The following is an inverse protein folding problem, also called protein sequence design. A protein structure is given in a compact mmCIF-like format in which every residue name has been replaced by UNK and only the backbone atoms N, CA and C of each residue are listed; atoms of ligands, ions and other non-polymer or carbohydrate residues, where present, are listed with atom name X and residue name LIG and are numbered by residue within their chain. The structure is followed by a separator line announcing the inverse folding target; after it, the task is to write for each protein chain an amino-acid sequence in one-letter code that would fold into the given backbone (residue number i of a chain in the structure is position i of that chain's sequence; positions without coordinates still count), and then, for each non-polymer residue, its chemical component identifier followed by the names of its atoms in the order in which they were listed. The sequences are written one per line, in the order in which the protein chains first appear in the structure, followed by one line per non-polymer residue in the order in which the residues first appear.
data_IF_390100701996
#
_entry.id   IF_390100701996
#
_cell.length_a   1.000
_cell.length_b   1.000
_cell.length_c   1.000
_cell.angle_alpha   90.00
_cell.angle_beta   90.00
_cell.angle_gamma   90.00
#
_symmetry.space_group_name_H-M   'P 1'
#
loop_
_entity.id
_entity.type
_entity.pdbx_description
1 polymer ?
#
# COMPACT_ATOMS: atom_id res chain seq x y z
N UNK A 1 17.71 60.30 -5.45
CA UNK A 1 17.86 60.19 -7.17
C UNK A 1 18.53 58.73 -7.38
N UNK A 2 17.48 57.83 -7.85
CA UNK A 2 17.60 57.48 -9.42
C UNK A 2 18.39 57.36 -9.98
N UNK A 3 19.10 56.21 -10.21
CA UNK A 3 19.72 55.69 -11.24
C UNK A 3 19.62 54.90 -12.62
N UNK A 4 19.02 55.09 -13.81
CA UNK A 4 18.28 54.50 -14.97
C UNK A 4 19.86 53.33 -15.39
N UNK A 5 20.17 52.61 -16.40
CA UNK A 5 19.04 51.79 -17.21
C UNK A 5 19.92 50.76 -17.68
N UNK A 6 19.46 49.48 -18.50
CA UNK A 6 18.57 49.91 -19.68
C UNK A 6 18.07 48.32 -19.96
N UNK A 7 17.12 47.82 -20.79
CA UNK A 7 17.28 46.38 -21.81
C UNK A 7 17.23 45.17 -21.44
N UNK A 8 15.82 44.34 -21.74
CA UNK A 8 15.79 43.06 -21.85
C UNK A 8 16.11 42.31 -23.39
N UNK A 9 16.01 41.26 -23.70
CA UNK A 9 15.05 40.36 -23.28
C UNK A 9 15.55 38.70 -23.52
N UNK A 10 15.12 37.58 -22.73
CA UNK A 10 14.38 36.24 -23.61
C UNK A 10 16.14 35.26 -23.43
N UNK A 11 15.73 34.72 -22.17
CA UNK A 11 16.43 33.40 -22.16
C UNK A 11 15.56 32.12 -22.11
N UNK A 12 14.71 31.32 -22.12
CA UNK A 12 13.60 30.43 -21.31
C UNK A 12 14.48 29.27 -21.12
N UNK A 13 14.97 29.13 -19.92
CA UNK A 13 15.26 27.73 -19.39
C UNK A 13 15.39 27.25 -17.95
N UNK A 14 14.04 27.01 -17.50
CA UNK A 14 13.82 26.51 -16.27
C UNK A 14 13.27 24.88 -16.82
N UNK A 15 14.88 24.30 -16.47
CA UNK A 15 15.41 23.17 -17.03
C UNK A 15 14.21 22.25 -15.59
N UNK A 16 13.25 21.26 -16.27
CA UNK A 16 12.09 20.46 -15.13
C UNK A 16 13.12 19.18 -14.65
N UNK A 17 12.80 19.95 -13.18
CA UNK A 17 13.03 18.87 -12.26
C UNK A 17 12.88 17.87 -12.90
N UNK A 18 12.96 16.55 -12.90
CA UNK A 18 12.63 15.15 -13.50
C UNK A 18 12.74 14.19 -11.99
N UNK A 19 11.46 13.91 -11.39
CA UNK A 19 11.69 12.81 -10.71
C UNK A 19 12.03 11.35 -10.88
N UNK A 20 13.32 10.86 -10.91
CA UNK A 20 13.55 9.18 -11.31
C UNK A 20 13.21 8.45 -10.54
N UNK A 21 11.47 8.64 -10.36
CA UNK A 21 10.95 7.36 -9.05
C UNK A 21 10.41 6.56 -10.25
N UNK A 22 11.66 5.84 -11.09
CA UNK A 22 11.08 4.52 -12.14
C UNK A 22 11.10 3.52 -10.73
N UNK A 23 10.45 3.00 -10.27
CA UNK A 23 10.26 2.26 -9.41
C UNK A 23 9.19 1.49 -10.32
N UNK A 24 9.87 0.29 -10.75
CA UNK A 24 9.48 -0.92 -11.81
C UNK A 24 8.90 -1.75 -11.24
N UNK A 25 7.36 -1.38 -11.32
CA UNK A 25 6.32 -2.39 -11.43
C UNK A 25 5.94 -3.21 -11.80
N UNK A 26 6.40 -4.43 -11.15
CA UNK A 26 6.45 -5.59 -11.51
C UNK A 26 4.59 -6.17 -11.75
N UNK A 27 3.95 -6.47 -12.80
CA UNK A 27 2.44 -6.56 -12.49
C UNK A 27 2.58 -7.91 -11.54
N UNK A 28 1.15 -7.74 -10.29
CA UNK A 28 1.17 -9.15 -9.50
C UNK A 28 0.60 -10.12 -10.14
N UNK A 29 1.45 -10.82 -10.26
CA UNK A 29 1.43 -12.46 -10.84
C UNK A 29 0.69 -13.21 -9.67
N UNK A 30 -0.53 -12.80 -10.03
CA UNK A 30 -2.00 -13.34 -10.06
C UNK A 30 -2.40 -14.63 -10.28
N UNK A 31 -1.00 -15.65 -9.86
CA UNK A 31 -0.96 -17.17 -10.44
C UNK A 31 -0.75 -18.98 -9.34
N UNK A 32 -1.48 -18.16 -8.49
CA UNK A 32 -1.50 -19.93 -8.08
C UNK A 32 -2.63 -20.11 -6.68
N UNK A 33 -3.68 -20.93 -7.25
CA UNK A 33 -5.40 -21.06 -6.74
C UNK A 33 -4.85 -22.53 -5.92
N UNK A 34 -5.14 -22.35 -4.80
CA UNK A 34 -5.29 -23.93 -3.70
C UNK A 34 -5.46 -23.50 -2.05
N UNK A 35 -4.61 -22.73 -1.80
CA UNK A 35 -4.66 -22.05 -0.33
C UNK A 35 -5.54 -20.17 -0.64
N UNK A 36 -6.09 -19.63 0.20
CA UNK A 36 -6.75 -18.37 0.29
C UNK A 36 -5.03 -17.38 -0.05
N UNK A 37 -5.60 -16.45 -1.00
CA UNK A 37 -4.63 -15.09 -1.01
C UNK A 37 -4.46 -14.55 0.33
N UNK A 38 -3.28 -14.05 0.81
CA UNK A 38 -3.05 -13.16 2.06
C UNK A 38 -3.87 -11.75 2.27
N UNK A 39 -4.46 -11.25 1.46
CA UNK A 39 -5.43 -10.53 1.19
C UNK A 39 -7.07 -11.19 1.75
N UNK A 40 -7.36 -12.12 1.28
CA UNK A 40 -8.71 -12.67 1.56
C UNK A 40 -8.67 -13.54 3.02
N UNK A 41 -7.45 -13.76 3.30
CA UNK A 41 -7.47 -14.47 4.60
C UNK A 41 -7.43 -13.47 6.02
N UNK A 42 -6.51 -12.26 5.72
CA UNK A 42 -6.80 -11.26 6.25
C UNK A 42 -8.22 -10.02 6.31
N UNK A 43 -8.71 -10.10 4.76
CA UNK A 43 -10.04 -10.14 5.63
C UNK A 43 -10.88 -11.29 6.25
N UNK A 44 -10.55 -12.28 6.00
CA UNK A 44 -11.83 -13.34 6.99
C UNK A 44 -11.55 -12.87 8.55
N UNK A 45 -9.66 -12.77 8.64
CA UNK A 45 -9.14 -12.48 10.16
C UNK A 45 -9.98 -11.44 10.80
N UNK A 46 -10.13 -9.94 10.12
CA UNK A 46 -11.01 -8.56 10.54
C UNK A 46 -12.29 -8.88 10.44
N UNK A 47 -13.12 -9.79 9.81
CA UNK A 47 -14.44 -9.98 9.39
C UNK A 47 -15.16 -10.96 10.93
N UNK A 48 -13.90 -11.64 11.68
CA UNK A 48 -14.49 -12.60 12.44
C UNK A 48 -13.76 -12.14 13.84
N UNK A 49 -12.61 -10.82 13.64
CA UNK A 49 -12.35 -10.92 15.06
C UNK A 49 -13.28 -8.51 15.07
N UNK A 50 -14.01 -8.25 14.15
CA UNK A 50 -14.34 -7.28 13.94
C UNK A 50 -13.72 -5.75 14.84
N UNK A 51 -12.30 -6.11 14.89
CA UNK A 51 -11.40 -4.88 15.53
C UNK A 51 -10.46 -4.59 14.75
N UNK A 52 -9.87 -3.60 14.79
CA UNK A 52 -8.61 -3.17 13.97
C UNK A 52 -7.08 -3.75 14.34
N UNK A 53 -6.99 -4.20 14.08
CA UNK A 53 -5.77 -4.93 13.75
C UNK A 53 -4.44 -4.48 12.82
N UNK A 54 -3.15 -4.79 13.81
CA UNK A 54 -2.10 -4.61 13.06
C UNK A 54 -1.41 -5.41 11.97
N UNK A 55 -1.00 -4.99 10.95
CA UNK A 55 -0.62 -5.71 10.24
C UNK A 55 0.55 -7.50 10.81
N UNK A 56 0.89 -7.26 11.68
CA UNK A 56 1.82 -7.95 12.46
C UNK A 56 1.04 -9.41 13.36
N UNK A 57 -0.30 -8.66 14.38
CA UNK A 57 -1.13 -9.35 14.13
C UNK A 57 -2.36 -10.46 13.15
N UNK A 58 -1.96 -9.71 12.23
CA UNK A 58 -2.78 -10.39 11.19
C UNK A 58 -2.31 -11.39 10.20
N UNK A 59 -0.97 -11.40 10.81
CA UNK A 59 0.09 -12.60 10.02
C UNK A 59 -0.47 -13.84 10.57
N UNK A 60 0.07 -13.32 12.20
CA UNK A 60 0.69 -14.27 13.38
C UNK A 60 -0.83 -15.20 13.33
N UNK A 61 -2.26 -14.14 13.55
CA UNK A 61 -3.98 -14.79 13.47
C UNK A 61 -4.32 -15.58 12.01
N UNK A 62 -3.74 -15.24 10.94
CA UNK A 62 -3.97 -15.95 9.73
C UNK A 62 -2.94 -17.55 9.73
N UNK A 63 -2.15 -17.23 10.55
CA UNK A 63 -1.23 -18.64 10.61
C UNK A 63 -1.63 -19.61 11.38
N UNK A 64 -1.87 -19.07 12.54
CA UNK A 64 -2.70 -19.35 14.03
C UNK A 64 -4.07 -20.52 13.47
N UNK A 65 -4.59 -19.67 12.82
CA UNK A 65 -6.13 -20.03 11.97
C UNK A 65 -6.04 -21.28 10.72
N UNK A 66 -4.24 -21.29 10.54
CA UNK A 66 -4.12 -21.79 9.29
C UNK A 66 -4.82 -21.27 7.63
N UNK A 67 -5.28 -20.05 7.76
CA UNK A 67 -5.57 -19.35 6.93
C UNK A 67 -5.08 -19.12 5.63
N UNK A 68 -3.96 -19.04 5.95
CA UNK A 68 -2.26 -18.45 5.13
C UNK A 68 -1.10 -19.02 5.85
N UNK A 69 -0.08 -18.87 5.22
CA UNK A 69 1.63 -19.22 5.88
C UNK A 69 2.45 -18.41 5.27
N UNK A 70 3.37 -17.76 5.81
CA UNK A 70 3.94 -17.09 5.21
C UNK A 70 4.94 -18.06 4.17
N UNK A 71 5.21 -17.38 2.96
CA UNK A 71 6.02 -17.96 1.73
C UNK A 71 8.31 -18.03 1.53
N UNK A 72 8.01 -18.59 2.97
CA UNK A 72 9.24 -18.40 3.47
C UNK A 72 9.69 -16.85 3.53
N UNK A 73 8.88 -15.90 3.72
CA UNK A 73 9.80 -14.49 4.16
C UNK A 73 9.99 -14.05 5.05
N UNK A 74 10.37 -13.20 5.59
CA UNK A 74 11.36 -12.65 6.76
C UNK A 74 10.39 -11.71 7.06
N UNK A 75 9.52 -11.09 6.69
CA UNK A 75 8.23 -9.81 6.66
C UNK A 75 7.02 -9.98 5.85
N UNK A 76 6.20 -11.02 6.47
CA UNK A 76 5.40 -11.04 5.63
C UNK A 76 4.18 -9.93 5.95
N UNK A 77 4.39 -9.21 7.29
CA UNK A 77 3.26 -8.29 7.53
C UNK A 77 3.69 -6.77 6.82
N UNK A 78 4.51 -6.56 6.15
CA UNK A 78 5.24 -5.57 5.28
C UNK A 78 4.76 -6.09 3.93
N UNK A 79 4.53 -6.94 3.48
CA UNK A 79 4.28 -7.35 2.33
C UNK A 79 2.31 -6.92 2.15
N UNK A 80 1.95 -8.02 3.48
CA UNK A 80 0.70 -7.54 3.88
C UNK A 80 -0.21 -6.03 3.68
N UNK A 81 0.89 -5.22 4.77
CA UNK A 81 0.46 -3.58 4.78
C UNK A 81 1.15 -3.03 3.64
N UNK A 82 1.40 -3.38 2.29
CA UNK A 82 1.69 -2.97 1.22
C UNK A 82 0.61 -3.63 -0.04
N UNK A 83 0.22 -4.50 0.33
CA UNK A 83 -0.89 -5.05 -0.44
C UNK A 83 -2.48 -4.05 -0.05
N UNK A 84 -2.60 -4.33 1.30
CA UNK A 84 -3.69 -3.67 1.90
C UNK A 84 -3.82 -2.24 1.19
N UNK A 85 -2.75 -1.35 1.37
CA UNK A 85 -2.15 -0.11 0.64
C UNK A 85 -2.94 0.08 -0.31
N UNK A 86 -2.65 -1.20 -1.15
CA UNK A 86 -2.66 -0.99 -2.84
C UNK A 86 -4.32 -1.43 -2.85
N UNK A 87 -4.80 -2.13 -2.38
CA UNK A 87 -6.49 -2.56 -2.30
C UNK A 87 -7.19 -0.86 -2.01
N UNK A 88 -6.81 -0.28 -1.04
CA UNK A 88 -7.41 0.70 -0.43
C UNK A 88 -6.90 1.93 -1.38
N UNK A 89 -6.12 2.32 -1.70
CA UNK A 89 -6.06 3.76 -3.20
C UNK A 89 -6.47 2.89 -4.50
N UNK A 90 -6.79 1.87 -4.73
CA UNK A 90 -7.27 1.01 -5.59
C UNK A 90 -8.78 0.99 -6.02
N UNK A 91 -8.99 1.11 -4.99
CA UNK A 91 -11.18 0.68 -4.99
C UNK A 91 -11.78 1.67 -3.57
N UNK A 92 -10.67 2.73 -2.85
CA UNK A 92 -11.26 3.69 -2.22
C UNK A 92 -12.25 3.46 -1.48
N UNK A 93 -13.79 3.52 -2.04
CA UNK A 93 -15.04 3.25 -0.65
C UNK A 93 -15.13 1.87 -0.95
N UNK A 94 -14.92 1.22 -1.91
CA UNK A 94 -15.09 -0.48 -2.17
C UNK A 94 -14.02 -1.17 -2.17
N UNK A 95 -13.05 -0.95 -0.89
CA UNK A 95 -11.89 -1.12 -0.75
C UNK A 95 -12.76 -2.13 0.45
N UNK A 96 -11.68 -3.20 0.88
CA UNK A 96 -12.72 -4.34 1.88
C UNK A 96 -11.82 -4.10 3.34
N UNK A 97 -11.34 -2.87 3.00
CA UNK A 97 -10.06 -2.36 4.36
C UNK A 97 -10.12 -1.17 4.24
N UNK A 98 -10.40 -0.67 5.39
CA UNK A 98 -10.55 0.81 6.13
C UNK A 98 -9.27 0.80 7.20
N UNK A 99 -8.53 1.62 7.17
CA UNK A 99 -7.29 1.95 7.58
C UNK A 99 -7.93 3.23 9.17
N UNK A 100 -7.33 2.49 10.16
CA UNK A 100 -7.91 2.95 11.30
C UNK A 100 -7.20 3.97 11.54
N UNK A 101 -5.69 3.52 11.78
CA UNK A 101 -4.56 4.29 12.43
C UNK A 101 -2.98 3.54 11.84
N UNK A 102 -2.29 4.06 12.11
CA UNK A 102 -0.79 4.22 11.78
C UNK A 102 -0.33 2.79 11.88
N UNK A 103 -0.66 1.63 11.05
CA UNK A 103 -0.48 0.34 11.27
C UNK A 103 -1.86 -0.80 10.87
N UNK A 104 -2.89 -0.12 11.69
CA UNK A 104 -4.17 -1.04 12.35
C UNK A 104 -5.13 -0.92 10.92
N UNK A 105 -5.55 -1.50 10.57
CA UNK A 105 -6.95 -1.92 9.60
C UNK A 105 -8.08 -2.71 9.66
N UNK A 106 -9.20 -1.95 9.84
CA UNK A 106 -10.54 -2.66 10.43
C UNK A 106 -10.92 -3.29 8.87
N UNK A 107 -11.67 -4.11 8.76
CA UNK A 107 -13.08 -4.41 7.72
C UNK A 107 -13.89 -3.14 7.36
N UNK A 108 -13.79 -3.20 6.35
CA UNK A 108 -14.43 -1.99 6.06
C UNK A 108 -16.07 -2.81 5.30
N UNK A 109 -17.23 -2.12 6.03
CA UNK A 109 -18.49 -3.10 5.88
C UNK A 109 -19.46 -1.80 5.08
#
# INVERSE_FOLDING_TARGET
MKKTTKTAPKKSAKAKAAPKSAAKTKPAKDAKPKKLSALNAAAKVLADAKEPMACKELIEAMEKKGLWTSPGGKTPHATLYSAILREINAKGKEARFKKTDRGHFAINA
#
